data_IF_414770183648
#
_entry.id   IF_414770183648
#
_cell.length_a   1.000
_cell.length_b   1.000
_cell.length_c   1.000
_cell.angle_alpha   90.00
_cell.angle_beta   90.00
_cell.angle_gamma   90.00
#
_symmetry.space_group_name_H-M   'P 1'
#
loop_
_entity.id
_entity.type
_entity.pdbx_description
1 polymer ?
#
# COMPACT_ATOMS: atom_id res chain seq x y z
N UNK A 1 69.41 0.96 -1.06
CA UNK A 1 68.73 0.18 -1.60
C UNK A 1 67.57 0.17 -0.81
N UNK A 2 66.60 1.49 -1.42
CA UNK A 2 65.09 0.96 -2.07
C UNK A 2 63.93 0.62 -0.97
N UNK A 3 63.62 2.13 -1.18
CA UNK A 3 61.99 1.94 -2.20
C UNK A 3 61.21 1.43 -1.30
N UNK A 4 59.56 2.11 -0.54
CA UNK A 4 59.17 3.23 -0.38
C UNK A 4 58.21 3.54 0.03
N UNK A 5 57.39 4.90 0.61
CA UNK A 5 56.02 4.40 1.22
C UNK A 5 54.73 4.25 0.69
N UNK A 6 53.89 3.51 1.44
CA UNK A 6 52.75 3.16 1.11
C UNK A 6 51.56 4.12 0.66
N UNK A 7 51.79 5.07 0.09
CA UNK A 7 50.61 5.81 -0.32
C UNK A 7 49.44 5.69 0.24
N UNK A 8 48.89 7.15 0.73
CA UNK A 8 48.05 7.31 1.10
C UNK A 8 46.88 7.68 -0.44
N UNK A 9 45.45 7.53 -0.08
CA UNK A 9 44.14 7.44 -1.13
C UNK A 9 43.86 8.90 -0.19
N UNK A 10 43.80 10.04 -0.11
CA UNK A 10 42.86 11.13 -0.71
C UNK A 10 41.26 11.19 -0.49
N UNK A 11 40.92 11.43 0.66
CA UNK A 11 39.10 11.67 0.69
C UNK A 11 39.00 12.17 -1.00
N UNK A 12 37.23 12.04 -1.30
CA UNK A 12 36.47 13.35 -0.95
C UNK A 12 35.71 12.99 -0.14
N UNK A 13 35.13 13.78 0.63
CA UNK A 13 34.90 15.40 1.04
C UNK A 13 33.72 15.18 -0.62
N UNK A 14 32.42 15.31 0.25
CA UNK A 14 31.21 15.25 -0.17
C UNK A 14 29.71 14.37 -0.10
N UNK A 15 29.82 14.46 0.90
CA UNK A 15 27.97 14.05 1.71
C UNK A 15 27.41 15.12 2.95
N UNK A 16 26.78 15.85 2.23
CA UNK A 16 26.19 16.40 3.05
C UNK A 16 25.72 15.69 4.04
N UNK A 17 26.20 15.83 5.31
CA UNK A 17 25.45 14.74 6.51
C UNK A 17 24.32 16.11 7.23
N UNK A 18 22.71 15.72 6.69
CA UNK A 18 21.73 16.35 7.38
C UNK A 18 22.34 17.10 9.10
N UNK A 19 22.03 18.15 9.75
CA UNK A 19 22.45 17.71 10.61
C UNK A 19 21.26 17.60 11.40
N UNK A 20 22.66 16.15 12.34
CA UNK A 20 21.81 15.36 13.24
C UNK A 20 20.60 16.02 14.03
N UNK A 21 19.19 15.69 14.29
CA UNK A 21 18.12 15.46 15.07
C UNK A 21 18.54 14.66 16.13
N UNK A 22 17.77 14.62 17.40
CA UNK A 22 18.34 13.89 18.27
C UNK A 22 17.79 12.46 18.18
N UNK A 23 18.87 11.76 18.01
CA UNK A 23 18.62 10.16 17.88
C UNK A 23 17.69 9.45 18.49
N UNK A 24 16.13 9.90 17.60
CA UNK A 24 14.68 9.36 17.65
C UNK A 24 15.32 7.01 18.41
N UNK A 25 14.95 7.35 19.79
CA UNK A 25 14.96 6.28 19.79
C UNK A 25 14.25 5.16 19.11
N UNK A 26 15.24 4.16 18.85
CA UNK A 26 14.85 3.05 17.67
C UNK A 26 13.12 2.53 17.94
N UNK A 27 12.33 2.95 17.83
CA UNK A 27 11.29 2.59 17.73
C UNK A 27 11.11 1.12 17.07
N UNK A 28 10.26 -0.22 17.86
CA UNK A 28 10.24 -1.51 17.39
C UNK A 28 9.77 -1.31 16.09
N UNK A 29 10.44 -2.59 15.17
CA UNK A 29 10.03 -2.56 13.63
C UNK A 29 9.29 -2.93 14.08
N UNK A 30 7.96 -2.77 13.25
CA UNK A 30 6.13 -3.34 12.75
C UNK A 30 6.88 -4.59 11.97
N UNK A 31 6.84 -6.16 12.79
CA UNK A 31 7.20 -6.95 12.15
C UNK A 31 5.72 -8.03 12.75
N UNK A 32 5.12 -8.62 11.56
CA UNK A 32 3.94 -9.12 11.62
C UNK A 32 4.87 -11.05 10.96
N UNK A 33 4.49 -11.66 11.77
CA UNK A 33 4.76 -13.22 11.36
C UNK A 33 4.12 -13.85 11.16
N UNK A 34 3.73 -14.78 9.89
CA UNK A 34 2.51 -15.84 9.69
C UNK A 34 3.37 -17.25 9.63
N UNK A 35 2.57 -17.82 10.37
CA UNK A 35 2.61 -19.05 10.75
C UNK A 35 1.54 -19.61 10.65
N UNK A 36 1.82 -21.12 9.93
CA UNK A 36 1.20 -22.10 9.41
C UNK A 36 0.41 -21.52 7.77
N UNK A 37 -1.08 -22.17 7.82
CA UNK A 37 -1.66 -22.59 6.60
C UNK A 37 -2.14 -21.01 6.69
N UNK A 38 -2.28 -19.93 6.06
CA UNK A 38 -2.66 -18.97 5.56
C UNK A 38 -4.17 -19.29 4.60
N UNK A 39 -5.12 -19.59 5.37
CA UNK A 39 -6.74 -19.31 4.45
C UNK A 39 -6.81 -18.10 4.26
N UNK A 40 -8.45 -18.18 3.54
CA UNK A 40 -9.19 -16.83 3.57
C UNK A 40 -9.56 -16.38 5.02
N UNK A 41 -10.61 -16.97 5.84
CA UNK A 41 -10.64 -17.13 6.67
C UNK A 41 -9.87 -16.23 8.09
N UNK A 42 -8.70 -16.36 7.93
CA UNK A 42 -7.67 -15.91 8.58
C UNK A 42 -7.30 -14.20 8.32
N UNK A 43 -7.62 -13.86 6.88
CA UNK A 43 -7.19 -12.62 6.44
C UNK A 43 -7.32 -11.36 7.02
N UNK A 44 -9.40 -11.48 8.00
CA UNK A 44 -9.61 -10.22 8.00
C UNK A 44 -8.85 -10.27 9.91
N UNK A 45 -8.29 -11.35 10.29
CA UNK A 45 -7.71 -11.14 11.90
C UNK A 45 -6.24 -10.52 11.52
N UNK A 46 -5.34 -11.11 10.67
CA UNK A 46 -3.77 -10.48 10.10
C UNK A 46 -4.20 -9.17 9.65
N UNK A 47 -5.36 -8.72 9.23
CA UNK A 47 -5.99 -7.16 8.73
C UNK A 47 -5.85 -6.25 10.19
N UNK A 48 -6.78 -7.06 11.09
CA UNK A 48 -6.70 -6.33 11.83
C UNK A 48 -5.33 -6.27 12.76
N UNK A 49 -4.58 -7.28 12.99
CA UNK A 49 -3.38 -7.60 13.77
C UNK A 49 -2.12 -6.43 13.60
N UNK A 50 -2.22 -6.70 11.84
CA UNK A 50 -1.78 -5.39 11.05
C UNK A 50 -1.80 -3.49 11.54
N UNK A 51 -3.26 -3.59 11.87
CA UNK A 51 -3.71 -2.21 12.11
C UNK A 51 -3.55 -2.08 13.87
N UNK A 52 -3.44 -3.07 14.53
CA UNK A 52 -2.74 -2.90 15.85
C UNK A 52 -1.42 -2.56 16.12
N UNK A 53 -0.37 -3.13 15.24
CA UNK A 53 0.92 -3.69 14.85
C UNK A 53 1.05 -1.67 14.26
N UNK A 54 0.58 -1.65 13.45
CA UNK A 54 0.67 -0.43 13.13
C UNK A 54 0.84 1.08 13.90
N UNK A 55 -0.47 0.91 14.52
CA UNK A 55 -0.70 2.11 15.51
C UNK A 55 0.70 1.97 16.66
N UNK A 56 1.24 1.01 17.23
CA UNK A 56 1.91 0.42 18.38
C UNK A 56 3.09 1.22 17.55
N UNK A 57 3.39 1.23 16.29
CA UNK A 57 5.09 0.92 16.42
C UNK A 57 5.18 2.35 15.35
N UNK A 58 6.44 2.39 15.23
CA UNK A 58 6.81 3.84 14.61
C UNK A 58 6.75 4.24 13.14
N UNK A 59 7.24 4.98 12.42
CA UNK A 59 7.09 5.57 11.18
C UNK A 59 7.97 4.68 10.58
N UNK A 60 7.45 4.23 9.38
CA UNK A 60 8.09 3.35 8.64
C UNK A 60 7.44 2.33 8.32
N UNK A 61 7.76 1.28 7.26
CA UNK A 61 7.27 -0.31 6.63
C UNK A 61 6.79 -1.54 7.48
N UNK A 62 5.47 -1.97 7.43
CA UNK A 62 5.77 -2.90 8.10
C UNK A 62 6.20 -4.20 7.64
N UNK A 63 7.14 -4.95 8.09
CA UNK A 63 7.83 -6.50 7.51
C UNK A 63 6.83 -7.30 7.87
N UNK A 64 6.48 -8.21 6.83
CA UNK A 64 6.01 -9.49 6.69
C UNK A 64 6.79 -10.25 6.62
N UNK A 65 6.95 -11.58 8.00
CA UNK A 65 7.93 -12.96 7.78
C UNK A 65 7.24 -13.30 7.47
N UNK A 66 7.28 -14.30 6.63
CA UNK A 66 6.56 -15.22 5.66
C UNK A 66 7.41 -16.35 5.76
N UNK A 67 8.29 -16.61 6.42
CA UNK A 67 9.17 -18.32 6.88
C UNK A 67 8.35 -19.25 7.28
N UNK A 68 7.27 -18.88 7.75
CA UNK A 68 6.30 -19.82 8.71
C UNK A 68 5.12 -20.54 7.81
N UNK A 69 4.82 -19.79 6.13
CA UNK A 69 4.47 -19.88 5.59
C UNK A 69 4.33 -21.03 4.76
N UNK A 70 3.99 -22.17 4.25
CA UNK A 70 3.82 -23.85 4.02
C UNK A 70 4.07 -23.50 1.92
N UNK A 71 3.23 -24.52 1.60
CA UNK A 71 3.25 -24.18 0.30
C UNK A 71 2.81 -22.65 -0.08
N UNK A 72 3.09 -22.03 -1.16
CA UNK A 72 2.60 -20.58 -1.61
C UNK A 72 1.04 -21.44 -2.41
N UNK A 73 -0.06 -20.54 -2.00
CA UNK A 73 -1.41 -20.67 -2.81
C UNK A 73 -1.93 -19.46 -3.30
N UNK A 74 -2.77 -19.47 -3.82
CA UNK A 74 -3.89 -18.19 -3.91
C UNK A 74 -4.45 -17.17 -2.76
N UNK A 75 -4.49 -17.71 -1.85
CA UNK A 75 -5.03 -17.85 -0.31
C UNK A 75 -3.96 -16.89 0.49
N UNK A 76 -2.62 -17.37 0.46
CA UNK A 76 -1.90 -16.62 0.74
C UNK A 76 -1.40 -15.45 0.02
N UNK A 77 -1.32 -15.33 -1.23
CA UNK A 77 -1.59 -13.92 -2.37
C UNK A 77 -2.68 -12.92 -1.71
N UNK A 78 -4.01 -13.62 -1.34
CA UNK A 78 -4.61 -12.76 -1.19
C UNK A 78 -4.60 -11.89 0.19
N UNK A 79 -4.33 -12.86 1.02
CA UNK A 79 -3.51 -12.43 2.05
C UNK A 79 -2.71 -11.00 2.62
N UNK A 80 -2.16 -11.82 1.43
CA UNK A 80 -0.70 -10.50 1.43
C UNK A 80 -1.15 -9.17 0.41
N UNK A 81 -2.13 -9.19 -0.22
CA UNK A 81 -2.59 -8.42 -1.10
C UNK A 81 -3.66 -7.12 -0.15
N UNK A 82 -4.01 -7.91 0.46
CA UNK A 82 -5.49 -7.55 1.52
C UNK A 82 -4.38 -6.52 2.65
N UNK A 83 -3.06 -7.24 3.51
CA UNK A 83 -2.72 -6.72 4.32
C UNK A 83 -1.61 -5.71 3.24
N UNK A 84 -1.15 -5.51 2.30
CA UNK A 84 -0.64 -4.85 1.71
C UNK A 84 -1.70 -3.26 1.45
N UNK A 85 -2.63 -3.39 1.24
CA UNK A 85 -3.72 -2.56 0.99
C UNK A 85 -4.20 -1.41 2.35
N UNK A 86 -4.07 -2.64 3.70
CA UNK A 86 -4.33 -2.36 4.65
C UNK A 86 -3.11 -1.13 5.16
N UNK A 87 -2.12 -1.77 5.25
CA UNK A 87 -0.96 -1.18 5.07
C UNK A 87 -0.92 0.32 4.40
N UNK A 88 -1.36 0.26 3.21
CA UNK A 88 -1.51 1.28 2.70
C UNK A 88 -2.53 2.55 2.66
N UNK A 89 -3.63 2.24 3.38
CA UNK A 89 -4.89 3.37 4.23
C UNK A 89 -4.48 3.40 5.52
N UNK A 90 -3.33 2.87 6.15
CA UNK A 90 -2.62 3.42 7.08
C UNK A 90 -1.28 4.32 6.83
N UNK A 91 -1.26 4.70 5.69
CA UNK A 91 -0.05 4.93 5.10
C UNK A 91 1.11 4.93 5.41
N UNK A 92 1.38 2.99 5.74
CA UNK A 92 2.53 2.82 5.58
C UNK A 92 3.23 1.49 4.25
N UNK A 93 4.45 1.37 4.28
CA UNK A 93 4.74 0.48 3.28
C UNK A 93 4.57 -0.64 3.84
N UNK A 94 5.11 -1.89 3.09
CA UNK A 94 4.93 -3.24 3.40
C UNK A 94 6.10 -3.80 2.61
N UNK A 95 6.73 -5.00 3.27
CA UNK A 95 7.84 -5.54 3.32
C UNK A 95 8.10 -7.27 3.50
N UNK A 96 7.90 -7.99 2.13
CA UNK A 96 8.17 -9.08 2.82
C UNK A 96 9.60 -9.90 3.15
N UNK A 97 9.11 -10.70 4.07
CA UNK A 97 10.37 -11.33 4.68
C UNK A 97 10.43 -12.65 4.95
N UNK A 98 11.99 -13.41 4.03
CA UNK A 98 11.84 -14.85 3.80
C UNK A 98 10.99 -15.45 3.12
N UNK A 99 10.42 -14.68 2.11
CA UNK A 99 9.73 -14.83 0.78
C UNK A 99 10.69 -16.11 -0.05
N UNK A 100 10.24 -16.73 -0.31
CA UNK A 100 10.99 -18.19 -0.35
C UNK A 100 10.83 -17.51 -2.74
N UNK A 101 10.89 -18.71 -3.86
CA UNK A 101 11.33 -18.13 -5.02
C UNK A 101 9.52 -18.78 -5.48
N UNK A 102 9.06 -19.93 -4.79
CA UNK A 102 7.57 -19.75 -5.80
C UNK A 102 6.41 -18.90 -5.47
N UNK A 103 6.66 -18.48 -3.94
CA UNK A 103 5.72 -17.28 -3.34
C UNK A 103 6.23 -15.67 -3.99
N UNK A 104 7.60 -15.68 -4.98
CA UNK A 104 7.45 -14.75 -5.39
C UNK A 104 7.29 -14.63 -6.53
N UNK A 105 7.67 -15.22 -7.23
CA UNK A 105 7.07 -16.01 -8.61
C UNK A 105 5.69 -15.89 -8.53
N UNK A 106 4.45 -16.40 -7.55
CA UNK A 106 3.23 -16.29 -7.66
C UNK A 106 2.98 -14.78 -7.38
N UNK A 107 3.45 -14.10 -7.18
CA UNK A 107 3.31 -12.59 -6.19
C UNK A 107 3.76 -11.52 -7.53
N UNK A 108 4.66 -12.21 -8.54
CA UNK A 108 4.84 -11.46 -9.82
C UNK A 108 4.03 -11.68 -10.46
N UNK A 109 3.45 -12.86 -11.20
CA UNK A 109 2.44 -13.27 -12.16
C UNK A 109 0.99 -12.23 -11.46
N UNK A 110 1.11 -12.18 -10.21
CA UNK A 110 -0.26 -11.53 -9.70
C UNK A 110 -0.34 -9.88 -10.09
N UNK A 111 1.15 -9.35 -9.78
CA UNK A 111 1.70 -8.16 -9.58
C UNK A 111 1.76 -7.06 -8.55
N UNK A 112 1.89 -8.08 -7.61
CA UNK A 112 2.13 -7.90 -6.12
C UNK A 112 3.72 -7.93 -5.40
N UNK A 113 4.66 -7.91 -6.34
CA UNK A 113 5.86 -7.93 -5.94
C UNK A 113 6.29 -6.61 -4.99
N UNK A 114 6.91 -7.10 -4.29
CA UNK A 114 7.79 -5.78 -2.93
C UNK A 114 8.48 -4.91 -3.57
N UNK A 115 8.94 -4.77 -5.38
CA UNK A 115 9.69 -3.31 -5.91
C UNK A 115 8.89 -2.16 -5.70
N UNK A 116 9.62 -1.40 -5.50
CA UNK A 116 9.39 -0.07 -6.20
C UNK A 116 8.73 -0.23 -7.38
N UNK A 117 7.41 -0.01 -7.74
CA UNK A 117 6.46 -0.29 -9.26
C UNK A 117 7.23 0.74 -9.62
N UNK A 118 7.80 0.59 -10.68
CA UNK A 118 8.61 1.13 -11.73
C UNK A 118 8.17 1.90 -12.86
N UNK A 119 7.99 2.96 -12.09
CA UNK A 119 7.28 4.52 -13.17
C UNK A 119 5.86 3.70 -14.01
N UNK A 120 4.48 4.25 -13.51
CA UNK A 120 3.68 5.20 -13.99
C UNK A 120 3.63 6.15 -13.05
N UNK A 121 4.32 7.13 -13.01
CA UNK A 121 3.96 8.62 -13.04
C UNK A 121 3.25 9.13 -11.40
N UNK A 122 3.37 8.61 -10.69
CA UNK A 122 3.09 9.32 -9.06
C UNK A 122 4.45 9.97 -8.71
N UNK A 123 4.11 10.81 -9.00
CA UNK A 123 5.74 12.02 -8.56
C UNK A 123 5.31 12.08 -6.91
N UNK A 124 6.29 11.82 -6.20
CA UNK A 124 6.28 12.43 -4.97
C UNK A 124 7.72 11.99 -4.37
N UNK A 125 8.92 12.62 -5.27
CA UNK A 125 10.02 13.51 -4.16
C UNK A 125 9.18 15.01 -3.47
N UNK A 126 8.25 14.63 -2.94
CA UNK A 126 8.18 15.67 -2.12
C UNK A 126 8.99 15.73 -0.83
N UNK A 127 9.98 16.26 -1.15
CA UNK A 127 10.61 16.93 0.13
C UNK A 127 9.56 18.23 0.66
N UNK A 128 9.79 18.24 2.15
CA UNK A 128 9.20 18.93 2.86
C UNK A 128 8.79 20.14 2.19
N UNK A 129 7.30 20.45 2.28
CA UNK A 129 6.73 21.69 2.02
C UNK A 129 5.64 21.80 1.76
N UNK A 130 5.46 23.04 2.98
CA UNK A 130 4.10 22.98 3.44
C UNK A 130 3.03 23.46 2.18
N UNK A 131 1.63 22.49 1.71
CA UNK A 131 0.84 23.12 0.76
C UNK A 131 0.82 23.02 -0.25
N UNK A 132 0.23 21.63 -0.93
CA UNK A 132 -0.75 21.55 -2.33
C UNK A 132 -1.09 20.30 -2.42
N UNK A 133 -2.01 19.50 -2.96
CA UNK A 133 -2.20 18.23 -3.53
C UNK A 133 -3.83 17.32 -2.62
N UNK A 134 -4.42 17.84 -2.48
CA UNK A 134 -5.99 16.78 -2.37
C UNK A 134 -5.66 16.01 -3.54
N UNK A 135 -5.97 14.63 -3.42
CA UNK A 135 -6.01 13.57 -4.51
C UNK A 135 -7.30 14.15 -4.64
N UNK A 136 -7.78 14.76 -5.45
CA UNK A 136 -9.11 14.75 -6.00
C UNK A 136 -9.18 13.39 -6.87
N UNK A 137 -9.93 12.36 -6.06
CA UNK A 137 -10.27 10.87 -6.91
C UNK A 137 -11.56 11.74 -7.66
N UNK A 138 -11.70 11.78 -8.68
CA UNK A 138 -12.84 11.75 -10.09
C UNK A 138 -13.29 10.67 -9.65
N UNK A 139 -14.66 10.56 -9.63
CA UNK A 139 -15.36 9.51 -9.70
C UNK A 139 -16.23 9.60 -11.57
N UNK A 140 -15.46 8.63 -12.56
CA UNK A 140 -15.87 8.51 -13.43
C UNK A 140 -17.00 7.03 -13.45
N UNK A 141 -17.83 7.92 -12.90
CA UNK A 141 -19.33 7.21 -13.15
C UNK A 141 -20.14 8.17 -13.65
N UNK A 142 -20.61 8.05 -15.05
CA UNK A 142 -21.58 8.05 -16.01
C UNK A 142 -23.02 7.57 -15.03
N UNK A 143 -23.70 8.61 -14.43
CA UNK A 143 -25.58 8.12 -14.13
C UNK A 143 -25.80 7.46 -15.82
N UNK A 144 -25.82 6.93 -15.85
CA UNK A 144 -27.17 6.50 -16.91
C UNK A 144 -28.15 7.15 -16.42
N UNK A 145 -28.65 8.00 -17.58
CA UNK A 145 -29.89 8.73 -17.09
C UNK A 145 -31.38 7.78 -17.34
N UNK A 146 -31.60 6.91 -16.64
CA UNK A 146 -32.83 6.48 -16.62
C UNK A 146 -34.22 7.19 -16.99
N UNK A 147 -34.52 7.02 -18.12
CA UNK A 147 -35.59 7.62 -18.71
C UNK A 147 -36.64 7.77 -17.44
N UNK A 148 -37.23 8.92 -17.39
CA UNK A 148 -37.51 9.39 -16.93
C UNK A 148 -39.54 9.33 -17.46
N UNK A 149 -40.52 8.44 -16.84
CA UNK A 149 -41.58 8.02 -17.31
C UNK A 149 -42.33 9.66 -17.54
N UNK A 150 -42.76 9.32 -18.91
CA UNK A 150 -43.57 10.75 -18.70
C UNK A 150 -44.87 10.42 -18.16
N UNK A 151 -45.47 11.33 -17.42
CA UNK A 151 -46.42 11.67 -16.27
C UNK A 151 -47.71 12.07 -17.04
N UNK A 152 -48.69 10.56 -16.42
CA UNK A 152 -49.91 10.09 -17.27
C UNK A 152 -50.39 11.65 -17.16
N UNK A 153 -50.75 12.33 -17.71
CA UNK A 153 -51.52 13.61 -17.95
C UNK A 153 -53.01 12.75 -17.86
N UNK A 154 -53.71 12.73 -17.07
CA UNK A 154 -55.24 12.54 -16.72
C UNK A 154 -55.81 13.64 -17.59
N UNK A 155 -56.63 13.08 -18.37
CA UNK A 155 -56.97 13.36 -19.07
C UNK A 155 -58.60 14.06 -18.44
N UNK A 156 -58.83 15.01 -17.34
CA UNK A 156 -60.27 15.61 -17.51
C UNK A 156 -61.30 15.38 -18.83
N UNK A 157 -62.23 14.76 -19.04
CA UNK A 157 -62.96 14.05 -19.85
C UNK A 157 -63.91 15.89 -19.68
N UNK A 158 -64.08 16.43 -20.61
CA UNK A 158 -64.74 17.20 -20.47
C UNK A 158 -66.21 17.28 -21.55
N UNK A 159 -67.02 16.44 -20.66
CA UNK A 159 -68.88 16.19 -21.29
C UNK A 159 -69.53 15.17 -20.52
N UNK A 160 -69.76 15.23 -19.15
CA UNK A 160 -70.90 14.76 -18.84
C UNK A 160 -71.90 15.92 -18.61
N UNK A 161 -72.98 15.80 -19.22
CA UNK A 161 -73.68 16.93 -18.75
C UNK A 161 -74.90 16.13 -17.61
N UNK A 162 -75.65 17.15 -16.66
CA UNK A 162 -76.93 16.41 -16.01
C UNK A 162 -78.07 16.33 -16.92
N UNK A 163 -78.56 14.80 -17.12
CA UNK A 163 -79.79 14.28 -17.37
C UNK A 163 -79.62 12.93 -17.43
#
# INVERSE_FOLDING_TARGET
MLAGPEKTPTRPAGACEPPGGPPVPPRPPAVLVLEGPVGRAEVPRLCERLGELARGSGPGPVTVDVAGVGRPDLAVVEALARLRLTARRLGRGMRLRNAGGDLRELLAWAGLEDGPTSGRDTGSNAGSGPGRGALRVEPLGQSEEGEQAPGVQEGVEPGDPPV
#
